data_IF_494747905247
#
_entry.id   IF_494747905247
#
_cell.length_a   1.000
_cell.length_b   1.000
_cell.length_c   1.000
_cell.angle_alpha   90.00
_cell.angle_beta   90.00
_cell.angle_gamma   90.00
#
_symmetry.space_group_name_H-M   'P 1'
#
loop_
_entity.id
_entity.type
_entity.pdbx_description
1 polymer ?
#
# COMPACT_ATOMS: atom_id res chain seq x y z
N UNK A 1 25.08 -19.28 -13.59
CA UNK A 1 25.13 -18.14 -12.43
C UNK A 1 23.84 -18.50 -11.67
N UNK A 2 24.82 -19.13 -10.52
CA UNK A 2 23.44 -19.29 -9.14
C UNK A 2 23.03 -18.13 -9.04
N UNK A 3 22.01 -17.24 -9.22
CA UNK A 3 20.79 -16.61 -8.32
C UNK A 3 20.84 -17.08 -6.91
N UNK A 4 21.03 -16.80 -6.07
CA UNK A 4 20.70 -16.84 -4.82
C UNK A 4 19.71 -16.25 -4.24
N UNK A 5 18.43 -16.84 -3.58
CA UNK A 5 17.39 -15.80 -2.91
C UNK A 5 18.17 -15.80 -1.43
N UNK A 6 18.28 -14.40 -0.92
CA UNK A 6 18.81 -14.34 0.52
C UNK A 6 17.79 -15.34 1.09
N UNK A 7 18.70 -15.87 2.06
CA UNK A 7 18.10 -17.19 3.12
C UNK A 7 17.74 -16.41 4.42
N UNK A 8 18.10 -15.08 4.12
CA UNK A 8 18.06 -14.01 5.52
C UNK A 8 16.46 -13.38 5.25
N UNK A 9 15.32 -13.31 6.13
CA UNK A 9 14.38 -12.86 6.57
C UNK A 9 14.58 -11.36 6.60
N UNK A 10 13.48 -11.02 6.34
CA UNK A 10 12.87 -9.36 6.55
C UNK A 10 13.07 -8.84 7.86
N UNK A 11 14.14 -8.33 8.45
CA UNK A 11 14.58 -8.30 9.82
C UNK A 11 13.13 -7.81 10.47
N UNK A 12 13.11 -7.64 11.37
CA UNK A 12 10.90 -7.54 12.37
C UNK A 12 11.70 -6.29 12.53
N UNK A 13 12.85 -5.09 12.72
CA UNK A 13 12.82 -3.60 12.98
C UNK A 13 11.97 -3.17 11.52
N UNK A 14 12.07 -3.37 10.44
CA UNK A 14 11.33 -2.88 9.43
C UNK A 14 9.94 -2.97 9.31
N UNK A 15 9.38 -3.84 9.93
CA UNK A 15 8.03 -4.25 10.45
C UNK A 15 7.48 -3.20 11.49
N UNK A 16 8.40 -2.74 12.94
CA UNK A 16 8.67 -1.60 13.45
C UNK A 16 8.81 -0.55 13.21
N UNK A 17 9.40 -0.15 12.40
CA UNK A 17 9.62 1.22 12.09
C UNK A 17 8.27 1.90 10.53
N UNK A 18 8.02 0.56 9.86
CA UNK A 18 6.50 0.96 8.93
C UNK A 18 5.65 1.07 10.50
N UNK A 19 5.30 0.35 11.02
CA UNK A 19 4.28 0.69 11.94
C UNK A 19 4.23 1.82 12.61
N UNK A 20 5.66 2.45 13.26
CA UNK A 20 5.60 4.19 13.58
C UNK A 20 5.50 4.64 12.88
N UNK A 21 5.79 4.47 11.59
CA UNK A 21 5.60 5.23 10.48
C UNK A 21 4.16 6.21 10.27
N UNK A 22 3.61 4.98 10.28
CA UNK A 22 2.08 4.53 10.15
C UNK A 22 1.39 5.66 11.22
N UNK A 23 1.90 4.88 12.38
CA UNK A 23 0.97 5.65 13.89
C UNK A 23 1.67 6.98 13.77
N UNK A 24 2.37 7.71 13.22
CA UNK A 24 2.70 9.16 13.35
C UNK A 24 2.30 9.52 12.36
N UNK A 25 1.90 9.20 10.99
CA UNK A 25 1.36 9.68 9.99
C UNK A 25 -0.65 9.70 10.12
N UNK A 26 -1.33 8.91 11.34
CA UNK A 26 -2.39 8.90 11.45
C UNK A 26 -2.55 9.91 12.13
N UNK A 27 -1.46 10.18 13.84
CA UNK A 27 -1.35 10.86 14.98
C UNK A 27 -1.66 12.35 14.23
N UNK A 28 -0.83 12.10 13.28
CA UNK A 28 -0.77 13.62 12.85
C UNK A 28 -2.20 14.71 12.07
N UNK A 29 -2.85 13.76 11.58
CA UNK A 29 -4.35 13.66 11.11
C UNK A 29 -5.36 14.12 12.28
N UNK A 30 -5.23 13.70 13.71
CA UNK A 30 -5.59 13.48 14.54
C UNK A 30 -5.22 14.66 15.47
N UNK A 31 -4.10 15.62 15.71
CA UNK A 31 -3.09 17.03 15.95
C UNK A 31 -3.82 18.14 15.45
N UNK A 32 -3.93 17.56 13.93
CA UNK A 32 -4.08 18.63 13.23
C UNK A 32 -5.78 19.30 13.24
N UNK A 33 -6.59 18.16 13.49
CA UNK A 33 -7.88 18.64 13.28
C UNK A 33 -8.17 18.72 15.20
N UNK A 34 -7.39 18.80 15.69
CA UNK A 34 -7.67 19.19 17.58
C UNK A 34 -6.89 20.52 17.11
N UNK A 35 -6.30 20.99 16.61
CA UNK A 35 -5.66 22.41 16.47
C UNK A 35 -6.45 23.14 15.58
N UNK A 36 -7.59 23.13 14.59
CA UNK A 36 -8.37 23.28 13.48
C UNK A 36 -9.31 23.64 14.91
N UNK A 37 -9.63 23.04 15.54
CA UNK A 37 -10.83 23.48 16.87
C UNK A 37 -10.50 24.15 17.88
N UNK A 38 -9.04 24.48 18.01
CA UNK A 38 -8.41 25.22 19.26
C UNK A 38 -8.29 26.58 18.60
N UNK A 39 -7.81 26.84 17.14
CA UNK A 39 -7.89 28.04 16.71
C UNK A 39 -9.52 29.05 16.21
N UNK A 40 -10.24 27.94 16.06
CA UNK A 40 -11.87 27.91 16.66
C UNK A 40 -12.40 28.79 17.65
N UNK A 41 -11.05 28.28 18.60
CA UNK A 41 -11.73 28.64 19.94
C UNK A 41 -13.66 27.69 20.67
N UNK A 42 -12.93 26.49 20.50
CA UNK A 42 -14.33 25.19 20.33
C UNK A 42 -13.53 24.52 20.88
N UNK A 43 -14.07 23.67 22.16
CA UNK A 43 -13.67 22.47 22.61
C UNK A 43 -12.92 21.58 22.23
N UNK A 44 -12.08 20.88 22.43
CA UNK A 44 -11.55 19.93 21.82
C UNK A 44 -11.58 17.99 22.30
N UNK A 45 -11.87 18.07 23.67
CA UNK A 45 -12.45 16.61 24.32
C UNK A 45 -13.02 15.73 22.84
N UNK A 46 -12.49 15.04 23.01
CA UNK A 46 -13.01 13.76 21.83
C UNK A 46 -13.21 14.07 20.59
N UNK A 47 -12.35 14.97 20.06
CA UNK A 47 -12.07 15.49 18.51
C UNK A 47 -11.13 14.31 18.29
N UNK A 48 -11.25 13.89 17.05
CA UNK A 48 -9.90 13.31 16.53
C UNK A 48 -10.66 12.68 14.94
N UNK A 49 -9.77 12.77 13.96
CA UNK A 49 -9.57 12.17 12.66
C UNK A 49 -10.43 11.06 12.68
N UNK A 50 -11.69 11.48 12.15
CA UNK A 50 -12.91 10.40 11.48
C UNK A 50 -12.31 9.19 10.76
N UNK A 51 -12.47 7.88 11.17
CA UNK A 51 -12.62 6.69 10.37
C UNK A 51 -13.42 6.05 10.42
N UNK A 52 -14.26 5.52 9.76
CA UNK A 52 -15.51 5.09 9.85
C UNK A 52 -16.22 3.54 8.88
N UNK A 53 -16.86 2.78 9.11
CA UNK A 53 -16.98 1.39 8.43
C UNK A 53 -17.53 2.32 7.44
N UNK A 54 -18.72 2.52 6.65
CA UNK A 54 -19.30 3.22 5.87
C UNK A 54 -19.88 4.84 6.13
N UNK A 55 -20.28 5.00 4.74
CA UNK A 55 -20.55 6.08 4.61
C UNK A 55 -21.44 7.20 5.76
N UNK A 56 -22.73 6.04 6.10
CA UNK A 56 -23.06 6.27 7.06
C UNK A 56 -23.02 6.53 8.63
N UNK A 57 -22.20 5.73 8.87
CA UNK A 57 -21.16 5.93 10.00
C UNK A 57 -20.21 6.75 10.49
N UNK A 58 -20.03 7.02 9.14
CA UNK A 58 -19.30 8.67 9.10
C UNK A 58 -20.01 9.95 9.04
N UNK A 59 -21.04 10.07 8.92
CA UNK A 59 -22.37 11.10 9.10
C UNK A 59 -22.49 10.74 10.49
N UNK A 60 -22.95 9.75 10.93
CA UNK A 60 -23.28 9.44 12.41
C UNK A 60 -22.05 10.17 13.42
N UNK A 61 -20.52 9.81 13.54
CA UNK A 61 -19.20 10.27 13.65
C UNK A 61 -19.10 11.67 14.23
N UNK A 62 -19.66 12.37 12.83
CA UNK A 62 -19.57 14.12 12.34
C UNK A 62 -20.82 14.39 13.24
N UNK A 63 -21.91 14.16 12.97
CA UNK A 63 -22.66 14.93 13.79
C UNK A 63 -22.70 14.39 15.31
N UNK A 64 -22.05 13.63 16.05
CA UNK A 64 -21.78 13.45 17.12
C UNK A 64 -20.81 13.83 17.87
N UNK A 65 -19.46 14.05 17.02
CA UNK A 65 -18.47 14.53 17.66
C UNK A 65 -17.77 15.65 17.01
N UNK A 66 -17.66 15.94 15.58
CA UNK A 66 -17.36 17.33 14.97
C UNK A 66 -18.75 18.51 14.30
N UNK A 67 -19.74 18.51 14.72
CA UNK A 67 -20.57 18.80 14.51
C UNK A 67 -20.07 20.50 14.95
N UNK A 68 -19.74 20.68 16.03
CA UNK A 68 -19.44 21.94 16.81
C UNK A 68 -18.23 22.41 16.29
N UNK A 69 -17.30 22.15 15.23
CA UNK A 69 -16.53 22.62 14.75
C UNK A 69 -16.09 23.45 13.63
N UNK A 70 -17.80 23.16 12.91
CA UNK A 70 -17.88 23.98 11.54
C UNK A 70 -18.22 23.29 10.68
N UNK A 71 -19.37 23.63 9.52
CA UNK A 71 -19.68 23.28 8.77
C UNK A 71 -18.65 22.74 7.34
N UNK A 72 -17.74 23.59 7.55
CA UNK A 72 -16.82 23.43 6.23
C UNK A 72 -15.72 22.34 6.88
N UNK A 73 -15.37 22.06 7.90
CA UNK A 73 -14.71 21.12 8.36
C UNK A 73 -15.52 19.71 8.05
N UNK A 74 -16.16 20.18 8.51
CA UNK A 74 -17.20 18.68 8.21
C UNK A 74 -17.68 18.32 6.78
N UNK A 75 -18.18 19.54 6.10
CA UNK A 75 -17.60 18.80 4.73
C UNK A 75 -16.72 18.26 3.70
N UNK A 76 -15.42 19.05 4.35
CA UNK A 76 -14.25 18.81 3.60
C UNK A 76 -13.55 17.43 4.24
N UNK A 77 -13.60 16.84 5.85
CA UNK A 77 -14.35 15.12 6.08
C UNK A 77 -14.90 14.35 5.12
N UNK A 78 -16.18 15.11 5.07
CA UNK A 78 -16.70 14.05 3.80
C UNK A 78 -16.22 13.55 2.59
N UNK A 79 -16.10 15.00 1.94
CA UNK A 79 -15.28 14.82 0.93
C UNK A 79 -13.63 13.80 0.85
N UNK A 80 -12.96 13.86 1.66
CA UNK A 80 -12.12 12.58 1.59
C UNK A 80 -12.23 11.63 2.11
N UNK A 81 -14.33 11.21 2.20
CA UNK A 81 -14.66 9.69 2.27
C UNK A 81 -13.52 8.89 3.05
N UNK A 82 -13.15 8.59 4.74
CA UNK A 82 -12.28 7.95 5.09
C UNK A 82 -13.29 6.99 5.89
N UNK A 83 -13.67 6.22 4.73
CA UNK A 83 -14.69 4.41 4.88
C UNK A 83 -14.46 3.95 4.32
N UNK A 84 -14.66 2.35 4.85
CA UNK A 84 -14.50 1.20 3.83
C UNK A 84 -15.49 1.34 2.88
N UNK A 85 -14.39 1.47 1.38
CA UNK A 85 -15.43 1.91 0.02
C UNK A 85 -15.09 3.23 -0.17
N UNK A 86 -14.61 3.92 0.21
CA UNK A 86 -14.07 5.47 -0.23
C UNK A 86 -12.58 5.51 -0.74
N UNK A 87 -12.08 6.43 0.21
CA UNK A 87 -10.63 6.62 -0.02
C UNK A 87 -9.98 5.64 0.40
N UNK A 88 -8.98 4.72 -0.39
CA UNK A 88 -8.97 3.25 -0.13
C UNK A 88 -7.30 3.41 1.21
N UNK A 89 -6.43 4.78 0.09
CA UNK A 89 -5.28 4.97 0.86
C UNK A 89 -5.42 5.45 2.21
N UNK A 90 -6.63 6.59 2.55
CA UNK A 90 -6.73 7.17 3.68
C UNK A 90 -7.53 6.04 4.81
N UNK A 91 -8.27 5.27 4.27
CA UNK A 91 -8.62 4.50 4.85
C UNK A 91 -7.52 2.91 5.29
N UNK A 92 -6.88 2.65 4.09
CA UNK A 92 -5.99 1.93 4.59
C UNK A 92 -4.72 2.39 5.37
N UNK A 93 -4.48 3.71 5.74
CA UNK A 93 -3.27 4.18 6.51
C UNK A 93 -4.21 3.64 8.51
N UNK A 94 -5.09 3.80 8.48
CA UNK A 94 -6.09 3.66 9.41
C UNK A 94 -6.00 1.87 9.84
N UNK A 95 -6.35 1.03 8.85
CA UNK A 95 -6.32 -0.43 8.69
C UNK A 95 -4.97 -0.90 9.34
N UNK A 96 -3.77 -0.57 8.46
CA UNK A 96 -2.65 -0.64 8.79
C UNK A 96 -2.25 -0.47 10.29
N UNK A 97 -2.50 0.68 10.23
CA UNK A 97 -2.03 1.02 11.93
C UNK A 97 -3.01 0.12 13.24
N UNK A 98 -3.97 -0.33 12.92
CA UNK A 98 -4.90 -1.04 13.54
C UNK A 98 -4.04 -2.46 13.63
N UNK A 99 -3.79 -3.20 12.61
CA UNK A 99 -3.11 -4.51 12.22
C UNK A 99 -1.99 -4.37 12.43
N UNK A 100 -1.04 -2.99 12.88
CA UNK A 100 0.50 -3.69 13.19
C UNK A 100 0.21 -3.81 14.63
N UNK A 101 -0.33 -3.50 15.51
CA UNK A 101 -0.58 -4.16 16.79
C UNK A 101 -0.84 -5.44 16.98
N UNK A 102 -1.48 -6.38 16.00
CA UNK A 102 -1.51 -7.82 16.52
C UNK A 102 -1.28 -8.54 15.20
N UNK A 103 -0.22 -7.95 14.32
CA UNK A 103 -0.21 -8.66 13.01
C UNK A 103 0.75 -8.18 12.19
N UNK A 104 1.79 -9.13 11.87
CA UNK A 104 3.62 -8.66 11.25
C UNK A 104 2.70 -8.05 9.80
N UNK A 105 2.71 -6.71 9.30
CA UNK A 105 2.24 -6.24 7.98
C UNK A 105 2.80 -6.95 7.10
N UNK A 106 4.12 -6.88 7.01
CA UNK A 106 4.64 -7.45 5.88
C UNK A 106 4.70 -9.12 5.83
N UNK A 107 4.25 -9.60 4.48
CA UNK A 107 4.47 -10.90 4.55
C UNK A 107 5.79 -10.92 3.63
N UNK A 108 6.72 -12.13 4.15
CA UNK A 108 7.86 -12.37 3.55
C UNK A 108 7.87 -12.97 1.86
N UNK A 109 6.95 -12.52 0.93
CA UNK A 109 7.51 -12.58 -0.31
C UNK A 109 8.05 -11.62 -0.53
N UNK A 110 9.98 -12.17 -0.61
CA UNK A 110 10.55 -11.13 -1.53
C UNK A 110 9.77 -11.63 -3.27
N UNK A 111 9.36 -10.45 -3.73
CA UNK A 111 9.06 -10.86 -5.61
C UNK A 111 10.81 -10.53 -5.73
N UNK A 112 11.13 -11.94 -5.92
CA UNK A 112 12.75 -11.73 -6.03
C UNK A 112 13.28 -11.63 -7.99
N UNK A 113 14.52 -11.05 -8.33
CA UNK A 113 14.39 -11.05 -9.30
C UNK A 113 13.79 -12.16 -10.44
N UNK A 114 13.81 -13.54 -10.04
CA UNK A 114 13.41 -14.31 -10.72
C UNK A 114 12.38 -14.62 -11.82
N UNK A 115 11.11 -13.89 -10.58
CA UNK A 115 10.00 -13.65 -11.71
C UNK A 115 9.77 -12.67 -12.44
N UNK A 116 10.64 -11.65 -12.45
CA UNK A 116 10.81 -10.73 -13.89
C UNK A 116 11.69 -11.40 -14.91
N UNK A 117 11.89 -12.03 -14.44
CA UNK A 117 12.87 -13.45 -15.76
C UNK A 117 12.08 -14.29 -16.42
N UNK A 118 12.14 -14.11 -18.08
CA UNK A 118 11.30 -15.22 -18.67
C UNK A 118 12.56 -16.21 -19.09
N UNK A 119 12.14 -17.32 -19.24
CA UNK A 119 13.08 -18.34 -19.65
C UNK A 119 11.91 -18.95 -20.74
N UNK A 120 13.32 -18.92 -21.82
CA UNK A 120 12.78 -19.70 -23.11
C UNK A 120 13.02 -21.05 -23.85
N UNK A 121 12.99 -21.82 -23.99
CA UNK A 121 13.47 -23.26 -23.97
C UNK A 121 13.18 -23.13 -25.90
N UNK A 122 14.77 -23.16 -26.60
CA UNK A 122 14.74 -23.44 -27.85
C UNK A 122 15.08 -25.28 -28.44
N UNK A 123 13.91 -25.60 -28.92
CA UNK A 123 14.26 -26.86 -29.74
C UNK A 123 14.70 -26.95 -30.89
N UNK A 124 15.78 -27.29 -31.63
CA UNK A 124 16.12 -27.28 -33.37
C UNK A 124 15.86 -26.01 -33.73
N UNK A 125 16.75 -25.07 -32.51
CA UNK A 125 16.73 -23.54 -33.12
C UNK A 125 15.71 -23.06 -33.08
N UNK A 126 14.25 -23.30 -32.80
CA UNK A 126 12.83 -22.62 -32.86
C UNK A 126 12.35 -22.83 -31.30
N UNK A 127 11.99 -21.57 -30.59
CA UNK A 127 11.51 -21.36 -29.47
C UNK A 127 9.85 -22.20 -29.58
N UNK A 128 10.46 -22.91 -28.42
CA UNK A 128 9.08 -24.06 -28.04
C UNK A 128 8.21 -23.43 -26.89
N UNK A 129 9.08 -22.89 -25.46
CA UNK A 129 8.46 -22.69 -25.08
C UNK A 129 9.00 -21.25 -24.29
N UNK A 130 7.58 -21.07 -23.34
CA UNK A 130 8.45 -19.70 -22.58
C UNK A 130 7.42 -20.02 -21.47
N UNK A 131 8.24 -19.67 -19.95
CA UNK A 131 8.12 -19.67 -19.07
C UNK A 131 8.36 -17.93 -18.04
N UNK A 132 7.50 -17.91 -17.25
CA UNK A 132 7.64 -16.85 -16.69
C UNK A 132 6.88 -16.72 -15.45
N UNK A 133 7.22 -16.02 -14.30
CA UNK A 133 6.65 -16.40 -13.01
C UNK A 133 6.55 -18.28 -12.69
N UNK A 134 7.29 -18.64 -13.14
CA UNK A 134 7.07 -20.01 -12.76
C UNK A 134 5.85 -20.16 -13.34
N UNK A 135 5.45 -20.30 -14.20
CA UNK A 135 4.09 -20.76 -15.19
C UNK A 135 4.64 -20.54 -16.37
N UNK A 136 4.16 -21.49 -17.16
CA UNK A 136 4.69 -21.48 -18.74
C UNK A 136 3.41 -21.26 -19.49
N UNK A 137 3.74 -19.40 -20.34
CA UNK A 137 3.06 -18.52 -20.42
C UNK A 137 2.85 -18.65 -21.87
N UNK A 138 3.39 -19.67 -22.65
CA UNK A 138 3.46 -20.17 -24.01
C UNK A 138 4.76 -21.61 -24.50
N UNK A 139 3.23 -22.79 -24.84
CA UNK A 139 4.34 -24.41 -24.96
C UNK A 139 3.58 -23.90 -26.46
N UNK A 140 4.72 -24.51 -27.77
CA UNK A 140 4.33 -24.54 -29.12
C UNK A 140 5.08 -26.45 -29.12
N UNK A 141 5.56 -26.99 -28.03
CA UNK A 141 6.11 -28.24 -28.21
C UNK A 141 4.90 -29.62 -28.82
N UNK A 142 5.80 -30.02 -29.43
CA UNK A 142 5.02 -31.35 -30.16
C UNK A 142 5.48 -32.83 -29.76
N UNK A 143 4.32 -33.35 -28.92
CA UNK A 143 4.88 -34.80 -28.33
C UNK A 143 6.01 -35.52 -29.26
N UNK A 144 5.87 -35.52 -30.58
CA UNK A 144 6.54 -36.09 -31.05
C UNK A 144 7.56 -35.35 -32.07
N UNK A 145 8.32 -34.35 -31.23
CA UNK A 145 9.58 -33.51 -31.83
C UNK A 145 10.70 -34.71 -31.42
N UNK A 146 11.40 -34.58 -32.43
CA UNK A 146 12.86 -35.41 -31.95
C UNK A 146 13.71 -34.33 -31.76
N UNK A 147 14.35 -34.09 -30.20
CA UNK A 147 15.35 -33.37 -30.24
C UNK A 147 16.88 -33.66 -30.52
N UNK A 148 17.23 -32.48 -31.42
CA UNK A 148 18.41 -32.67 -31.90
C UNK A 148 19.47 -31.59 -31.10
N UNK A 149 19.09 -30.39 -31.16
CA UNK A 149 19.62 -29.35 -29.87
C UNK A 149 18.55 -28.61 -28.96
N UNK A 150 19.19 -28.09 -27.86
CA UNK A 150 18.32 -27.83 -26.88
C UNK A 150 19.18 -26.64 -26.39
N UNK A 151 18.35 -25.34 -26.06
CA UNK A 151 18.77 -24.33 -25.71
C UNK A 151 18.14 -23.70 -24.58
N UNK A 152 18.50 -23.27 -23.57
CA UNK A 152 17.74 -22.32 -22.60
C UNK A 152 18.45 -21.10 -22.71
N UNK A 153 17.57 -19.99 -22.78
CA UNK A 153 17.77 -18.33 -22.75
C UNK A 153 16.93 -17.94 -21.64
N UNK A 154 17.57 -17.00 -20.60
CA UNK A 154 16.90 -16.36 -19.80
C UNK A 154 16.82 -14.49 -20.39
N UNK A 155 15.60 -14.55 -20.65
CA UNK A 155 15.36 -12.97 -21.18
C UNK A 155 15.36 -12.15 -19.75
N UNK A 156 16.64 -10.99 -19.45
CA UNK A 156 16.37 -10.23 -18.73
C UNK A 156 15.73 -8.93 -18.75
N UNK A 157 14.50 -8.61 -18.32
CA UNK A 157 14.17 -7.10 -18.65
C UNK A 157 15.24 -5.68 -18.56
N UNK A 158 14.95 -5.12 -19.61
CA UNK A 158 15.88 -4.07 -19.24
C UNK A 158 15.37 -2.86 -17.55
N UNK A 159 14.10 -3.30 -17.70
CA UNK A 159 13.51 -2.55 -16.51
C UNK A 159 13.63 -3.52 -15.10
N UNK A 160 14.87 -3.86 -14.54
CA UNK A 160 15.21 -4.44 -13.57
C UNK A 160 14.42 -4.18 -12.09
N UNK A 161 13.06 -4.26 -11.99
CA UNK A 161 12.94 -3.84 -10.42
C UNK A 161 13.57 -4.80 -9.07
N UNK A 162 14.36 -3.59 -8.79
CA UNK A 162 15.21 -4.05 -7.14
C UNK A 162 14.18 -5.02 -6.14
N UNK A 163 14.80 -6.14 -5.49
CA UNK A 163 14.01 -6.48 -4.82
C UNK A 163 13.02 -5.66 -3.63
N UNK A 164 11.62 -5.71 -3.58
CA UNK A 164 10.85 -4.86 -3.02
C UNK A 164 10.63 -5.79 -2.15
N UNK A 165 9.71 -5.08 -1.01
CA UNK A 165 9.31 -5.27 0.43
C UNK A 165 7.92 -5.11 0.25
N UNK A 166 6.89 -6.19 0.15
CA UNK A 166 5.36 -6.12 -0.27
C UNK A 166 4.42 -6.57 0.85
N UNK A 167 3.45 -5.87 0.96
CA UNK A 167 2.34 -6.11 2.33
C UNK A 167 1.90 -7.48 1.88
N UNK A 168 1.31 -8.11 3.26
CA UNK A 168 1.08 -9.24 2.91
C UNK A 168 -0.55 -9.13 2.32
N UNK A 169 -1.12 -10.46 2.22
CA UNK A 169 -2.56 -10.64 1.50
C UNK A 169 -3.56 -10.18 2.17
N UNK A 170 -3.16 -10.82 3.93
CA UNK A 170 -4.10 -9.34 4.80
C UNK A 170 -4.19 -8.51 5.23
N UNK A 171 -3.47 -7.59 4.71
CA UNK A 171 -3.11 -6.01 4.70
C UNK A 171 -4.84 -5.54 3.51
N UNK A 172 -4.60 -4.36 3.53
CA UNK A 172 -5.92 -3.52 2.48
C UNK A 172 -4.77 -3.36 1.33
N UNK A 173 -3.56 -3.96 1.32
CA UNK A 173 -3.04 -3.47 -0.11
C UNK A 173 -1.61 -4.96 -0.33
N UNK A 174 -2.85 -6.01 -0.68
CA UNK A 174 -2.00 -7.24 -0.92
C UNK A 174 -0.78 -7.48 -2.12
N UNK A 175 0.17 -7.56 -1.51
CA UNK A 175 1.57 -7.98 -2.47
C UNK A 175 1.76 -6.41 -3.24
N UNK A 176 1.69 -5.13 -2.84
CA UNK A 176 1.91 -4.10 -2.68
C UNK A 176 2.97 -3.74 -2.58
N UNK A 177 4.03 -2.95 -3.13
CA UNK A 177 5.17 -2.19 -2.84
C UNK A 177 5.53 -1.37 -1.64
N UNK A 178 5.98 -1.88 -0.34
CA UNK A 178 5.69 -1.02 0.98
C UNK A 178 5.95 0.19 0.45
N UNK A 179 7.08 0.70 0.05
CA UNK A 179 7.78 2.46 -0.30
C UNK A 179 6.77 2.40 -0.76
N UNK A 180 6.41 2.40 -2.38
CA UNK A 180 5.31 3.28 -3.08
C UNK A 180 3.95 3.78 -2.32
N UNK A 181 3.49 2.56 -1.50
CA UNK A 181 2.35 3.25 -0.75
C UNK A 181 2.48 3.68 0.45
N UNK A 182 3.50 3.80 1.50
CA UNK A 182 4.14 4.49 2.20
C UNK A 182 4.30 5.91 1.82
N UNK A 183 4.94 6.27 0.06
CA UNK A 183 4.79 7.54 -0.29
C UNK A 183 3.09 8.26 -1.10
N UNK A 184 2.56 7.52 -0.88
CA UNK A 184 1.18 7.80 -1.60
C UNK A 184 0.63 8.33 -0.36
N UNK A 185 0.97 7.36 0.59
CA UNK A 185 0.01 7.68 2.08
C UNK A 185 0.58 9.03 2.62
N UNK A 186 1.98 9.29 2.26
CA UNK A 186 2.41 10.50 3.08
C UNK A 186 2.05 11.72 2.24
N UNK A 187 2.36 11.53 0.57
CA UNK A 187 1.35 12.80 -0.23
C UNK A 187 0.06 12.89 0.12
N UNK A 188 -0.64 11.82 0.57
CA UNK A 188 -1.89 12.28 0.73
C UNK A 188 -2.58 12.79 1.96
N UNK A 189 -1.55 12.39 2.98
CA UNK A 189 -1.81 13.11 4.57
C UNK A 189 -1.34 14.43 3.81
N UNK A 190 -0.28 15.09 3.50
CA UNK A 190 0.04 16.02 2.80
C UNK A 190 -1.05 16.80 2.43
N UNK A 191 -1.73 16.25 1.80
CA UNK A 191 -3.02 17.08 0.50
C UNK A 191 -4.35 17.46 1.52
N UNK A 192 -3.86 17.07 2.78
CA UNK A 192 -5.33 16.35 3.81
C UNK A 192 -4.88 17.75 4.80
N UNK A 193 -3.36 17.98 4.73
CA UNK A 193 -2.82 19.20 5.99
C UNK A 193 -3.13 20.46 5.26
N UNK A 194 -2.74 20.43 3.96
CA UNK A 194 -2.60 21.70 3.16
C UNK A 194 -4.67 21.98 2.85
N UNK A 195 -5.33 21.10 2.56
CA UNK A 195 -6.79 21.78 2.63
C UNK A 195 -7.74 21.98 3.75
N UNK A 196 -6.67 21.76 4.80
CA UNK A 196 -7.03 22.23 6.25
C UNK A 196 -6.75 23.22 6.57
N UNK A 197 -5.54 23.49 6.32
CA UNK A 197 -5.04 24.77 6.09
C UNK A 197 -5.71 26.16 5.73
N UNK A 198 -6.20 26.07 4.36
CA UNK A 198 -6.61 26.66 3.55
C UNK A 198 -8.36 27.14 4.57
N UNK A 199 -8.56 26.44 4.77
CA UNK A 199 -9.78 26.91 5.77
C UNK A 199 -9.37 27.68 6.78
N UNK A 200 -8.37 27.30 7.60
CA UNK A 200 -7.65 28.54 8.74
C UNK A 200 -7.95 29.91 7.89
N UNK A 201 -6.52 29.84 6.91
CA UNK A 201 -6.08 30.85 6.29
C UNK A 201 -7.57 31.80 5.61
N UNK A 202 -8.50 31.01 5.82
CA UNK A 202 -10.23 31.98 4.53
C UNK A 202 -10.97 32.70 5.68
N UNK A 203 -10.42 32.29 7.21
CA UNK A 203 -11.73 32.67 8.40
C UNK A 203 -10.70 33.79 9.10
#
# INVERSE_FOLDING_TARGET
MSFKTPNTPVPNEISLVLGDALHNLRSALDIMLVECFKARKKGTSGVKFPFAEDAVKLDEIIKKSLNHGGEDICRLIRSMKPYKGGNINLRGLHDLDISDKHKMLIAAPRKGLYHQIEFVFIINGNITTRIKDGKVIEDKSLPSTIIKSFEVKSIIPENLETTSIVFSESTPFPQKPVIEILKEICKLVDEILDAFEGILVST
#
